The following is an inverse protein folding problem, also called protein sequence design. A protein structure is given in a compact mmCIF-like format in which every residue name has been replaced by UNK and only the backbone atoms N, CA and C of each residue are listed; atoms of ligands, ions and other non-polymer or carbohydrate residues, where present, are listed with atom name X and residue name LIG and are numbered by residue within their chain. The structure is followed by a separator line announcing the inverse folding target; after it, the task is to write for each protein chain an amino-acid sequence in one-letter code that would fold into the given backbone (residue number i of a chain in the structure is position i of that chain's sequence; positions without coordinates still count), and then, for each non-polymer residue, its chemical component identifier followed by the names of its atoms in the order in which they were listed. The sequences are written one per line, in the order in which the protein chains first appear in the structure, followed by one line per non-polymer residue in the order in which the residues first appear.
data_IF_365448127299
#
_entry.id   IF_365448127299
#
_cell.length_a   1.000
_cell.length_b   1.000
_cell.length_c   1.000
_cell.angle_alpha   90.00
_cell.angle_beta   90.00
_cell.angle_gamma   90.00
#
_symmetry.space_group_name_H-M   'P 1'
#
loop_
_entity.id
_entity.type
_entity.pdbx_description
1 polymer ?
#
# COMPACT_ATOMS: atom_id res chain seq x y z
N UNK A 1 -16.20 10.17 15.74
CA UNK A 1 -15.31 10.03 14.62
C UNK A 1 -14.68 8.52 15.06
N UNK A 2 -14.09 7.81 13.67
CA UNK A 2 -13.47 6.51 14.09
C UNK A 2 -11.76 6.61 13.04
N UNK A 3 -10.88 6.76 13.49
CA UNK A 3 -9.58 6.44 12.92
C UNK A 3 -9.18 4.97 12.55
N UNK A 4 -9.50 4.97 11.20
CA UNK A 4 -8.23 3.61 10.40
C UNK A 4 -7.15 4.03 10.33
N UNK A 5 -6.23 3.37 10.58
CA UNK A 5 -4.82 3.84 10.09
C UNK A 5 -3.88 2.37 9.29
N UNK A 6 -3.32 2.42 8.49
CA UNK A 6 -2.33 1.70 8.02
C UNK A 6 -1.38 1.96 7.90
N UNK A 7 -0.26 0.95 7.93
CA UNK A 7 1.32 1.16 8.03
C UNK A 7 2.22 1.02 7.45
N UNK A 8 3.66 0.97 6.81
CA UNK A 8 4.13 -0.21 6.45
C UNK A 8 3.97 -1.16 5.45
N UNK A 9 3.04 -0.75 4.47
CA UNK A 9 2.35 -1.79 3.30
C UNK A 9 3.60 -2.32 2.38
N UNK A 10 4.51 -1.72 2.02
CA UNK A 10 5.88 -1.80 1.41
C UNK A 10 5.55 -2.55 0.43
N UNK A 11 4.33 -1.97 -0.92
CA UNK A 11 4.12 -2.84 -1.55
C UNK A 11 3.48 -4.44 -1.81
N UNK A 12 2.95 -4.58 -0.51
CA UNK A 12 2.69 -5.42 -0.25
C UNK A 12 0.45 -5.82 -0.65
N UNK A 13 1.01 -5.91 -2.22
CA UNK A 13 -0.91 -5.83 -2.21
C UNK A 13 -1.71 -6.86 -2.12
N UNK A 14 -1.09 -8.16 -2.67
CA UNK A 14 -1.41 -10.02 -2.66
C UNK A 14 -0.86 -10.48 -1.39
N UNK A 15 -1.53 -11.29 -0.77
CA UNK A 15 -1.03 -12.28 0.20
C UNK A 15 -0.68 -13.39 -0.48
N UNK A 16 0.48 -12.88 -1.70
CA UNK A 16 1.74 -14.04 -1.83
C UNK A 16 2.92 -13.70 -2.25
N UNK A 17 3.83 -14.51 -2.22
CA UNK A 17 4.82 -14.10 -1.63
C UNK A 17 5.75 -14.34 -3.01
N UNK A 18 6.05 -13.62 -3.68
CA UNK A 18 6.77 -13.75 -5.07
C UNK A 18 8.72 -14.50 -4.76
N UNK A 19 8.76 -14.33 -3.85
CA UNK A 19 10.18 -14.66 -3.76
C UNK A 19 10.09 -16.45 -3.42
N UNK A 20 8.85 -16.75 -2.47
CA UNK A 20 8.82 -17.78 -2.37
C UNK A 20 7.95 -19.08 -3.26
N UNK A 21 7.03 -18.41 -4.50
CA UNK A 21 6.41 -18.64 -4.88
C UNK A 21 5.21 -19.58 -4.29
N UNK A 22 4.32 -18.88 -3.20
CA UNK A 22 3.45 -19.10 -2.74
C UNK A 22 2.68 -18.36 -2.18
N UNK A 23 1.17 -18.54 -1.74
CA UNK A 23 0.46 -18.13 -0.70
C UNK A 23 1.10 -17.49 0.28
N UNK A 24 0.54 -16.56 1.00
CA UNK A 24 1.45 -15.84 2.46
C UNK A 24 0.06 -15.29 3.20
N UNK A 25 -1.06 -15.97 3.94
CA UNK A 25 -1.60 -15.20 4.38
C UNK A 25 -1.59 -14.13 5.42
N UNK A 26 -0.17 -14.03 5.92
CA UNK A 26 0.27 -13.16 6.70
C UNK A 26 0.73 -11.23 7.06
N UNK A 27 0.86 -11.10 5.00
CA UNK A 27 0.41 -9.88 4.91
C UNK A 27 -0.15 -9.66 3.26
N UNK A 28 -0.34 -8.62 3.13
CA UNK A 28 -1.61 -8.52 1.52
C UNK A 28 -2.51 -7.36 1.91
N UNK A 29 -2.20 -6.09 1.46
CA UNK A 29 -3.33 -5.24 1.31
C UNK A 29 -4.96 -5.47 0.91
N UNK A 30 -5.16 -6.37 -0.04
CA UNK A 30 -6.25 -6.73 -0.12
C UNK A 30 -6.98 -7.81 0.99
N UNK A 31 -6.20 -8.03 2.03
CA UNK A 31 -6.80 -8.54 2.92
C UNK A 31 -7.24 -7.61 4.22
N UNK A 32 -6.15 -6.58 4.16
CA UNK A 32 -6.90 -5.59 5.19
C UNK A 32 -7.53 -4.81 3.68
N UNK A 33 -8.10 -4.88 2.96
CA UNK A 33 -9.04 -3.47 2.46
C UNK A 33 -10.44 -4.29 2.89
N UNK A 34 -10.61 -5.55 3.05
CA UNK A 34 -11.53 -6.22 3.63
C UNK A 34 -12.03 -5.82 4.31
N UNK A 35 -11.24 -5.60 5.94
CA UNK A 35 -10.83 -5.32 7.14
C UNK A 35 -12.16 -3.66 7.02
N UNK A 36 -11.02 -3.09 6.36
CA UNK A 36 -11.42 -1.36 6.03
C UNK A 36 -12.74 -1.29 5.48
N UNK A 37 -13.28 -1.81 4.62
CA UNK A 37 -14.87 -2.30 4.38
C UNK A 37 -15.65 -2.64 5.43
N UNK A 38 -15.36 -3.40 6.16
CA UNK A 38 -16.27 -3.57 7.43
C UNK A 38 -16.25 -2.78 8.66
N UNK A 39 -14.84 -2.02 8.76
CA UNK A 39 -14.79 -0.92 10.07
C UNK A 39 -15.61 0.21 9.31
N UNK A 40 -15.51 0.37 8.36
CA UNK A 40 -16.27 1.94 7.51
C UNK A 40 -17.86 1.77 7.69
N UNK A 41 -18.19 0.19 7.79
CA UNK A 41 -19.95 0.19 7.38
C UNK A 41 -20.36 -0.13 8.92
N UNK A 42 -19.37 -0.30 9.72
CA UNK A 42 -19.61 -0.18 11.02
C UNK A 42 -19.66 0.72 11.61
N UNK A 43 -18.68 1.82 11.18
CA UNK A 43 -18.42 3.28 11.76
C UNK A 43 -17.93 4.26 10.60
N UNK A 44 -19.62 4.62 10.00
CA UNK A 44 -19.70 5.53 8.81
C UNK A 44 -18.89 6.95 9.31
N UNK A 45 -18.85 7.21 10.01
CA UNK A 45 -17.86 8.61 10.47
C UNK A 45 -16.48 7.95 10.29
N UNK A 46 -15.80 8.34 9.55
CA UNK A 46 -14.19 7.19 9.70
C UNK A 46 -13.28 8.06 9.15
N UNK A 47 -11.93 8.25 8.99
CA UNK A 47 -11.33 8.69 8.25
C UNK A 47 -10.20 7.28 7.96
N UNK A 48 -9.86 7.41 6.97
CA UNK A 48 -8.50 6.15 6.67
C UNK A 48 -7.23 7.31 6.43
N UNK A 49 -6.33 6.86 7.33
CA UNK A 49 -5.23 7.03 7.19
C UNK A 49 -3.99 6.06 6.44
N UNK A 50 -2.82 6.89 6.34
CA UNK A 50 -1.53 5.76 5.88
C UNK A 50 -0.61 6.87 6.52
N UNK A 51 0.50 5.49 7.01
CA UNK A 51 1.20 6.54 7.51
C UNK A 51 2.85 6.28 6.82
N UNK A 52 2.59 5.85 5.99
CA UNK A 52 3.88 5.74 5.20
C UNK A 52 4.57 4.39 4.54
N UNK A 53 5.96 4.36 4.43
CA UNK A 53 6.91 3.22 4.26
C UNK A 53 5.69 2.41 2.97
N UNK A 54 5.65 2.69 1.92
CA UNK A 54 4.84 2.16 1.19
C UNK A 54 5.33 1.52 -0.15
N UNK A 55 6.39 2.35 -0.84
CA UNK A 55 6.54 2.22 -2.47
C UNK A 55 7.53 0.70 -2.02
N UNK A 56 9.11 1.11 -0.75
CA UNK A 56 9.28 -0.30 -1.30
C UNK A 56 9.59 -1.61 -0.66
N UNK A 57 10.00 -2.94 -1.11
CA UNK A 57 10.18 -4.00 0.11
C UNK A 57 9.35 -4.86 -0.84
N UNK A 58 9.10 -5.27 -1.89
CA UNK A 58 8.11 -6.47 -2.46
C UNK A 58 9.25 -6.58 -4.12
N UNK A 59 9.01 -7.48 -4.94
CA UNK A 59 9.41 -8.07 -5.84
C UNK A 59 8.75 -6.92 -6.78
N UNK A 60 6.98 -6.78 -6.61
CA UNK A 60 6.56 -5.35 -7.17
C UNK A 60 7.24 -4.32 -7.10
N UNK A 61 7.33 -3.77 -5.53
CA UNK A 61 8.24 -2.58 -5.97
C UNK A 61 9.44 -2.28 -5.89
N UNK A 62 10.29 -3.22 -6.34
CA UNK A 62 11.66 -3.94 -6.83
C UNK A 62 11.51 -3.40 -8.56
N UNK A 63 10.75 -3.80 -8.66
CA UNK A 63 10.30 -4.20 -10.61
C UNK A 63 9.76 -2.62 -11.09
N UNK A 64 9.00 -2.25 -10.12
CA UNK A 64 8.47 -1.00 -10.86
C UNK A 64 9.39 0.28 -10.52
N UNK A 65 10.51 0.08 -9.49
CA UNK A 65 10.89 1.29 -9.13
C UNK A 65 12.56 1.07 -10.09
N UNK A 66 13.31 0.11 -10.18
CA UNK A 66 14.49 -0.07 -11.13
C UNK A 66 14.42 -0.81 -12.32
N UNK A 67 13.66 -2.16 -12.59
CA UNK A 67 12.98 -2.60 -13.65
C UNK A 67 12.95 -2.06 -14.62
N UNK A 68 11.92 -1.37 -14.20
CA UNK A 68 11.21 -0.48 -15.55
C UNK A 68 10.30 0.17 -14.13
N UNK A 69 11.15 1.84 -14.10
CA UNK A 69 10.73 2.45 -13.43
C UNK A 69 9.85 3.53 -14.14
N UNK A 70 8.52 3.72 -13.24
CA UNK A 70 7.36 4.38 -13.37
C UNK A 70 7.52 5.80 -13.64
N UNK A 71 7.38 6.31 -14.53
CA UNK A 71 7.26 7.83 -14.83
C UNK A 71 6.51 8.50 -13.96
N UNK A 72 7.34 10.00 -14.03
CA UNK A 72 6.39 10.62 -13.04
C UNK A 72 4.56 11.12 -13.26
N UNK A 73 4.28 11.00 -14.71
CA UNK A 73 2.85 11.06 -15.20
C UNK A 73 2.04 9.62 -14.65
N UNK A 74 2.75 8.55 -14.22
CA UNK A 74 2.24 7.11 -13.74
C UNK A 74 2.42 6.82 -12.42
N UNK A 75 1.07 6.39 -12.20
CA UNK A 75 1.26 6.00 -11.03
C UNK A 75 1.31 4.72 -9.93
N UNK A 76 2.22 4.71 -9.49
CA UNK A 76 2.80 3.13 -8.48
C UNK A 76 1.17 2.36 -8.26
N UNK A 77 1.43 1.04 -8.21
CA UNK A 77 0.32 0.14 -8.16
C UNK A 77 -0.24 0.49 -6.66
N UNK A 78 0.45 0.64 -5.73
CA UNK A 78 -0.17 0.89 -4.14
C UNK A 78 -0.81 2.08 -4.10
N UNK A 79 -0.36 2.94 -4.86
CA UNK A 79 -1.05 4.53 -4.69
C UNK A 79 -2.22 4.45 -5.48
N UNK A 80 -2.20 3.70 -6.77
CA UNK A 80 -3.16 3.15 -7.21
C UNK A 80 -4.61 2.30 -6.49
N UNK A 81 -4.28 1.26 -5.49
CA UNK A 81 -5.08 0.59 -4.59
C UNK A 81 -5.69 1.58 -3.65
N UNK A 82 -4.80 2.18 -3.34
CA UNK A 82 -4.98 3.62 -2.27
C UNK A 82 -6.17 3.88 -2.27
N UNK A 83 -6.18 5.35 -3.88
CA UNK A 83 -7.26 5.76 -4.26
C UNK A 83 -8.12 5.23 -4.87
N UNK A 84 -8.19 3.45 -4.75
CA UNK A 84 -9.69 2.91 -4.90
C UNK A 84 -10.28 2.67 -3.64
N UNK A 85 -9.40 2.37 -2.65
CA UNK A 85 -9.87 2.61 -0.97
C UNK A 85 -10.07 3.73 -0.63
N UNK A 86 -10.15 4.60 -1.23
CA UNK A 86 -10.23 6.37 -0.54
C UNK A 86 -10.04 6.26 0.21
N UNK A 87 -8.46 6.22 0.02
CA UNK A 87 -7.75 7.01 1.50
C UNK A 87 -7.68 8.12 1.63
N UNK A 88 -7.69 9.40 2.98
CA UNK A 88 -8.14 10.42 3.43
C UNK A 88 -6.66 11.02 3.19
N UNK A 89 -5.88 10.74 3.40
CA UNK A 89 -4.42 11.34 3.68
C UNK A 89 -3.50 10.21 3.93
N UNK A 90 -1.97 10.44 3.80
CA UNK A 90 -1.27 9.48 3.99
C UNK A 90 0.05 10.46 4.05
N UNK A 91 1.40 9.51 4.95
CA UNK A 91 2.24 10.40 5.17
C UNK A 91 3.85 10.19 4.31
N UNK A 92 4.69 10.12 4.12
CA UNK A 92 6.10 10.18 3.41
C UNK A 92 6.88 9.77 4.56
N UNK A 93 6.90 8.10 4.94
CA UNK A 93 7.55 7.04 5.35
C UNK A 93 9.70 7.43 4.93
N UNK A 94 10.60 6.64 5.56
CA UNK A 94 11.79 7.03 5.52
C UNK A 94 12.12 6.03 4.18
N UNK A 95 10.93 5.27 3.91
CA UNK A 95 11.62 4.10 2.61
C UNK A 95 10.84 4.63 1.57
N UNK A 96 10.19 6.07 1.27
CA UNK A 96 9.75 6.30 0.48
C UNK A 96 10.91 7.02 -0.71
N UNK A 97 12.09 7.26 0.23
CA UNK A 97 13.82 8.07 -0.45
C UNK A 97 14.49 6.45 -0.86
N UNK A 98 14.18 5.59 -0.55
CA UNK A 98 15.21 4.47 -1.05
C UNK A 98 15.55 4.22 -2.14
N UNK A 99 14.92 4.77 -3.20
CA UNK A 99 14.98 4.87 -4.82
C UNK A 99 15.31 5.99 -4.75
N UNK A 100 15.63 7.03 -4.16
CA UNK A 100 15.37 8.48 -4.99
C UNK A 100 14.60 9.19 -5.76
N UNK A 101 14.96 10.30 -6.55
CA UNK A 101 13.75 11.31 -7.13
C UNK A 101 13.88 10.65 -8.67
N UNK A 102 12.38 10.58 -9.38
CA UNK A 102 12.63 10.60 -9.91
C UNK A 102 13.15 11.89 -11.12
#
# INVERSE_FOLDING_TARGET
MTLLETTDIHQNLLSYDYYKLAANPSFGLERAATLIQQARAQYPNNLLLDDGDLIQGTALGDYQAVVNPVKCASTLAVHKVMNYLKYDAGTIGNHEFNYGLP
#
